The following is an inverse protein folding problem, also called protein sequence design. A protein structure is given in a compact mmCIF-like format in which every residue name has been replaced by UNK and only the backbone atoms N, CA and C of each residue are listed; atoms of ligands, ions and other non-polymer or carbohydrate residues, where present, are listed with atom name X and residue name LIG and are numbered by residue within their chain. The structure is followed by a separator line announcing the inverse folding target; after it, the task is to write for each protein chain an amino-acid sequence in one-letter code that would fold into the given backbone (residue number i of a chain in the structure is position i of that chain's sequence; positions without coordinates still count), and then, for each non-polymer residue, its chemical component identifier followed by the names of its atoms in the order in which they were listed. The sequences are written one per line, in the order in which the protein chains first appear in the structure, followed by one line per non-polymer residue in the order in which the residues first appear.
data_IF_013783043180
#
_entry.id   IF_013783043180
#
_cell.length_a   1.000
_cell.length_b   1.000
_cell.length_c   1.000
_cell.angle_alpha   90.00
_cell.angle_beta   90.00
_cell.angle_gamma   90.00
#
_symmetry.space_group_name_H-M   'P 1'
#
loop_
_entity.id
_entity.type
_entity.pdbx_description
1 polymer ?
#
# COMPACT_ATOMS: atom_id res chain seq x y z
N UNK A 1 -21.81 -22.79 5.33
CA UNK A 1 -20.73 -22.54 4.19
C UNK A 1 -20.21 -21.44 4.04
N UNK A 2 -18.77 -21.06 4.19
CA UNK A 2 -17.91 -20.29 3.78
C UNK A 2 -18.84 -19.41 2.75
N UNK A 3 -18.74 -17.79 3.16
CA UNK A 3 -19.63 -16.62 2.55
C UNK A 3 -17.96 -17.14 1.01
N UNK A 4 -18.38 -16.47 -0.20
CA UNK A 4 -17.73 -16.72 -1.44
C UNK A 4 -16.37 -15.16 -1.17
N UNK A 5 -16.96 -14.52 -0.91
CA UNK A 5 -15.94 -13.36 -0.04
C UNK A 5 -14.74 -14.01 0.54
N UNK A 6 -14.85 -14.79 1.32
CA UNK A 6 -13.66 -15.33 2.59
C UNK A 6 -12.39 -16.06 1.74
N UNK A 7 -12.69 -16.15 0.54
CA UNK A 7 -11.42 -16.82 -0.71
C UNK A 7 -10.32 -15.32 -0.77
N UNK A 8 -10.96 -14.80 -0.80
CA UNK A 8 -10.35 -13.19 -1.57
C UNK A 8 -9.34 -12.52 -0.61
N UNK A 9 -8.07 -12.21 -0.71
CA UNK A 9 -6.98 -11.81 -0.19
C UNK A 9 -7.18 -10.21 -0.03
N UNK A 10 -7.46 -9.02 -0.58
CA UNK A 10 -7.76 -8.11 -0.92
C UNK A 10 -9.46 -7.97 0.63
N UNK A 11 -8.90 -7.42 1.81
CA UNK A 11 -9.34 -7.06 2.61
C UNK A 11 -10.69 -5.97 2.77
N UNK A 12 -10.80 -5.16 1.75
CA UNK A 12 -12.26 -4.45 1.23
C UNK A 12 -13.43 -5.70 0.28
N UNK A 13 -12.82 -6.62 -0.26
CA UNK A 13 -13.85 -7.57 -0.76
C UNK A 13 -14.23 -8.66 -0.02
N UNK A 14 -13.18 -9.14 0.90
CA UNK A 14 -13.30 -9.40 2.42
C UNK A 14 -14.57 -9.36 2.89
N UNK A 15 -14.62 -8.16 2.98
CA UNK A 15 -16.06 -7.45 4.17
C UNK A 15 -17.36 -7.03 3.36
N UNK A 16 -17.36 -7.20 2.30
CA UNK A 16 -18.74 -7.30 1.65
C UNK A 16 -19.38 -8.15 2.37
N UNK A 17 -20.77 -7.49 2.20
CA UNK A 17 -21.73 -8.39 2.29
C UNK A 17 -22.03 -9.28 1.18
N UNK A 18 -22.48 -10.80 1.49
CA UNK A 18 -22.35 -12.20 0.38
C UNK A 18 -23.16 -11.39 -1.20
N UNK A 19 -24.36 -10.60 -0.79
CA UNK A 19 -25.31 -10.06 -1.94
C UNK A 19 -24.29 -8.98 -2.75
N UNK A 20 -24.07 -8.33 -2.16
CA UNK A 20 -23.13 -6.78 -2.80
C UNK A 20 -21.73 -7.81 -3.25
N UNK A 21 -21.17 -8.88 -3.05
CA UNK A 21 -19.78 -9.44 -3.42
C UNK A 21 -20.64 -9.87 -4.43
N UNK A 22 -21.79 -10.60 -4.90
CA UNK A 22 -22.21 -11.70 -5.86
C UNK A 22 -22.53 -10.43 -7.00
N UNK A 23 -22.82 -9.19 -6.43
CA UNK A 23 -22.90 -8.25 -7.42
C UNK A 23 -21.45 -7.51 -8.42
N UNK A 24 -20.55 -7.59 -7.50
CA UNK A 24 -19.43 -6.74 -7.99
C UNK A 24 -18.79 -8.20 -8.91
N UNK A 25 -19.27 -9.79 -8.82
CA UNK A 25 -18.14 -10.81 -8.82
C UNK A 25 -17.61 -11.19 -10.27
N UNK A 26 -19.11 -10.82 -11.31
CA UNK A 26 -19.23 -10.77 -12.67
C UNK A 26 -17.97 -9.83 -13.33
N UNK A 27 -17.62 -8.64 -12.71
CA UNK A 27 -17.19 -8.00 -12.99
C UNK A 27 -15.46 -7.82 -12.80
N UNK A 28 -14.93 -8.32 -11.69
CA UNK A 28 -13.38 -8.59 -11.09
C UNK A 28 -12.86 -9.95 -11.86
N UNK A 29 -11.87 -8.92 -12.50
CA UNK A 29 -10.99 -10.16 -13.44
C UNK A 29 -9.69 -9.81 -12.67
N UNK A 30 -8.98 -11.64 -12.33
CA UNK A 30 -7.94 -11.45 -11.82
C UNK A 30 -6.73 -10.87 -12.84
N UNK A 31 -5.46 -10.16 -12.18
CA UNK A 31 -4.39 -10.11 -13.03
C UNK A 31 -3.00 -10.23 -12.29
N UNK A 32 -2.17 -10.34 -13.03
CA UNK A 32 -0.78 -10.31 -12.28
C UNK A 32 -0.54 -8.74 -11.87
N UNK A 33 0.37 -8.54 -10.66
CA UNK A 33 0.87 -7.22 -10.24
C UNK A 33 2.07 -7.15 -10.46
N UNK A 34 2.94 -7.24 -11.88
CA UNK A 34 4.23 -7.39 -12.29
C UNK A 34 5.08 -6.49 -11.82
N UNK A 35 6.90 -6.64 -11.13
CA UNK A 35 7.55 -5.30 -11.00
C UNK A 35 7.49 -4.35 -12.03
N UNK A 36 7.34 -2.67 -11.73
CA UNK A 36 7.33 -1.19 -12.59
C UNK A 36 6.42 -1.36 -13.03
N UNK A 37 5.41 -2.61 -12.98
CA UNK A 37 4.02 -1.83 -13.90
C UNK A 37 3.23 -0.75 -13.10
N UNK A 38 2.99 0.53 -14.01
CA UNK A 38 2.10 1.40 -14.49
C UNK A 38 0.88 0.83 -13.92
N UNK A 39 0.30 1.41 -12.95
CA UNK A 39 -1.40 1.13 -12.56
C UNK A 39 -1.84 2.31 -13.12
N UNK A 40 -1.56 3.21 -12.43
CA UNK A 40 -2.36 4.53 -12.58
C UNK A 40 -1.30 5.57 -13.42
N UNK A 41 -1.22 6.44 -14.16
CA UNK A 41 -0.44 7.42 -14.60
C UNK A 41 -1.06 9.16 -14.33
N UNK A 42 -0.23 9.78 -13.44
CA UNK A 42 -0.78 11.29 -13.10
C UNK A 42 -1.19 11.55 -14.74
N UNK A 43 -2.28 12.62 -14.38
CA UNK A 43 -3.29 13.73 -15.56
C UNK A 43 -3.53 12.38 -16.82
N UNK A 44 -3.79 11.18 -16.58
CA UNK A 44 -4.34 10.36 -17.63
C UNK A 44 -5.77 10.05 -16.77
N UNK A 45 -6.80 9.40 -16.96
CA UNK A 45 -7.83 8.76 -17.33
C UNK A 45 -7.87 7.50 -16.51
N UNK A 46 -8.34 6.80 -15.58
CA UNK A 46 -7.99 6.04 -14.88
C UNK A 46 -9.34 4.83 -15.57
N UNK A 47 -8.36 3.66 -16.37
CA UNK A 47 -9.56 2.41 -17.25
C UNK A 47 -9.89 1.52 -16.15
N UNK A 48 -9.24 1.31 -14.90
CA UNK A 48 -10.12 0.00 -14.12
C UNK A 48 -9.19 0.54 -12.90
N UNK A 49 -10.43 0.10 -12.14
CA UNK A 49 -9.77 0.16 -10.25
C UNK A 49 -9.07 -1.21 -10.04
N UNK A 50 -8.09 -0.91 -9.38
CA UNK A 50 -7.83 -2.42 -9.53
C UNK A 50 -7.67 -2.45 -6.66
N UNK A 51 -8.28 -3.81 -6.94
CA UNK A 51 -7.66 -4.26 -5.56
C UNK A 51 -7.11 -5.19 -5.64
N UNK A 52 -6.06 -4.62 -4.91
CA UNK A 52 -4.65 -5.29 -4.42
C UNK A 52 -4.71 -6.57 -3.67
N UNK A 53 -4.58 -7.81 -3.85
CA UNK A 53 -4.63 -8.68 -3.13
C UNK A 53 -3.16 -9.65 -2.43
N UNK A 54 -2.41 -9.04 -3.05
CA UNK A 54 -0.84 -9.29 -2.35
C UNK A 54 -0.11 -8.16 -3.40
N UNK A 55 1.08 -8.64 -2.33
CA UNK A 55 2.09 -7.13 -3.48
C UNK A 55 1.91 -5.09 -2.83
N UNK A 56 2.56 -4.81 -3.18
CA UNK A 56 2.48 -3.56 -2.42
C UNK A 56 2.55 -2.90 -4.20
N UNK A 57 1.46 -1.48 -4.54
CA UNK A 57 1.37 -0.92 -5.36
C UNK A 57 2.14 0.59 -4.84
N UNK A 58 2.97 1.52 -5.17
CA UNK A 58 3.54 3.13 -4.67
C UNK A 58 2.56 4.27 -5.50
N UNK A 59 2.57 5.23 -4.87
CA UNK A 59 1.81 6.39 -5.02
C UNK A 59 2.81 7.13 -5.34
N UNK A 60 3.44 7.70 -6.56
CA UNK A 60 4.52 8.65 -6.25
C UNK A 60 4.10 9.75 -7.35
N UNK A 61 4.85 11.08 -6.30
CA UNK A 61 4.80 12.20 -6.65
C UNK A 61 5.90 12.94 -7.28
N UNK A 62 6.17 13.38 -9.11
CA UNK A 62 6.95 13.72 -9.51
C UNK A 62 7.38 14.69 -9.28
N UNK A 63 8.30 15.29 -9.33
CA UNK A 63 8.45 16.79 -9.46
C UNK A 63 9.01 17.23 -10.72
N UNK A 64 9.11 18.15 -11.94
CA UNK A 64 9.28 18.94 -12.82
C UNK A 64 11.29 18.50 -13.54
N UNK A 65 11.98 18.54 -12.34
CA UNK A 65 13.22 17.86 -12.30
C UNK A 65 13.13 16.35 -12.58
N UNK A 66 12.52 15.79 -12.51
CA UNK A 66 12.25 14.20 -12.54
C UNK A 66 13.12 13.29 -10.93
N UNK A 67 12.58 14.13 -10.41
CA UNK A 67 12.79 13.28 -8.99
C UNK A 67 11.52 12.81 -8.48
N UNK A 68 11.19 11.97 -7.62
CA UNK A 68 10.20 11.10 -7.28
C UNK A 68 10.48 10.81 -6.12
N UNK A 69 9.38 10.85 -5.08
CA UNK A 69 8.96 10.36 -4.27
C UNK A 69 8.61 9.56 -4.10
N UNK A 70 7.91 8.40 -3.12
CA UNK A 70 6.82 8.25 -2.88
C UNK A 70 5.78 8.68 -1.72
N UNK A 71 4.67 8.86 -1.61
CA UNK A 71 3.74 9.70 -0.89
C UNK A 71 2.90 8.43 -0.34
N UNK A 72 2.75 7.67 -0.45
CA UNK A 72 1.49 6.37 -0.22
C UNK A 72 1.52 5.06 -0.69
N UNK A 73 1.63 4.11 -0.02
CA UNK A 73 1.33 2.98 -0.45
C UNK A 73 -0.18 1.86 -0.73
N UNK A 74 -0.19 1.36 -1.57
CA UNK A 74 -1.34 0.69 -1.61
C UNK A 74 -0.97 -0.89 -1.27
N UNK A 75 -1.90 -1.25 -1.08
CA UNK A 75 -1.86 -3.33 -0.31
C UNK A 75 -2.74 -3.82 -0.45
N UNK A 76 -3.26 -4.87 0.22
CA UNK A 76 -4.60 -5.85 0.46
C UNK A 76 -5.18 -5.09 1.44
N UNK A 77 -5.34 -4.12 2.33
CA UNK A 77 -5.80 -3.24 3.01
C UNK A 77 -6.89 -2.00 1.89
N UNK A 78 -6.58 -2.17 0.56
CA UNK A 78 -6.48 -0.94 -0.39
C UNK A 78 -7.29 -1.12 -1.61
N UNK A 79 -7.40 -0.02 -2.54
CA UNK A 79 -7.29 -0.23 -3.56
C UNK A 79 -6.87 1.11 -4.65
N UNK A 80 -6.42 0.49 -5.84
CA UNK A 80 -5.79 1.50 -6.85
C UNK A 80 -7.31 2.12 -7.19
N UNK A 81 -7.23 3.14 -7.69
CA UNK A 81 -8.60 4.26 -8.17
C UNK A 81 -9.69 4.75 -6.86
N UNK A 82 -9.22 4.93 -5.71
CA UNK A 82 -10.02 5.17 -4.35
C UNK A 82 -10.92 6.77 -4.68
N UNK A 83 -10.13 7.39 -5.28
CA UNK A 83 -10.80 9.14 -5.73
C UNK A 83 -12.04 8.73 -6.53
N UNK A 84 -12.41 7.92 -7.56
CA UNK A 84 -13.52 7.49 -8.25
C UNK A 84 -15.10 7.68 -7.21
N UNK A 85 -14.68 7.31 -6.08
CA UNK A 85 -16.10 6.95 -5.12
C UNK A 85 -16.50 8.59 -4.62
N UNK A 86 -15.66 9.32 -4.82
CA UNK A 86 -15.93 11.03 -5.03
C UNK A 86 -16.06 11.99 -6.33
N UNK A 87 -16.22 10.77 -6.81
CA UNK A 87 -16.31 11.27 -8.75
C UNK A 87 -15.21 11.81 -9.10
N UNK A 88 -13.91 11.68 -8.38
CA UNK A 88 -12.68 12.03 -9.21
C UNK A 88 -12.05 10.98 -10.05
N UNK A 89 -12.38 10.54 -11.00
CA UNK A 89 -12.39 9.48 -12.25
C UNK A 89 -11.22 9.91 -13.37
N UNK A 90 -11.43 11.30 -13.73
CA UNK A 90 -10.76 12.13 -14.82
C UNK A 90 -9.76 11.85 -14.96
N UNK A 91 -9.12 12.11 -14.00
CA UNK A 91 -7.47 12.51 -13.75
C UNK A 91 -6.55 12.21 -12.31
N UNK A 92 -5.78 11.23 -12.34
CA UNK A 92 -5.16 10.73 -11.21
C UNK A 92 -4.07 12.09 -11.27
N UNK A 93 -3.92 12.09 -9.83
CA UNK A 93 -2.64 13.55 -9.61
C UNK A 93 -1.23 12.93 -9.05
N UNK A 94 -0.84 11.11 -9.21
CA UNK A 94 0.14 10.71 -8.88
C UNK A 94 0.03 9.38 -9.43
N UNK A 95 1.61 8.96 -10.54
CA UNK A 95 1.61 7.92 -10.64
C UNK A 95 1.42 6.37 -9.63
N UNK A 96 0.87 5.37 -9.87
CA UNK A 96 0.50 4.21 -9.06
C UNK A 96 1.54 2.96 -9.99
N UNK A 97 2.85 2.81 -9.27
CA UNK A 97 3.56 1.42 -9.93
C UNK A 97 3.36 0.53 -8.92
N UNK A 98 3.49 -0.59 -9.28
CA UNK A 98 3.88 -2.21 -8.45
C UNK A 98 5.78 -2.21 -7.77
N UNK A 99 5.87 -2.13 -6.83
CA UNK A 99 6.60 -1.98 -6.32
C UNK A 99 6.87 -3.50 -5.91
N UNK A 100 6.25 -3.78 -5.43
CA UNK A 100 6.42 -5.43 -4.75
C UNK A 100 5.37 -6.43 -5.74
N UNK A 101 6.03 -7.22 -6.75
CA UNK A 101 5.16 -8.01 -7.17
C UNK A 101 3.89 -8.91 -6.51
N UNK A 102 2.70 -9.06 -6.98
CA UNK A 102 1.87 -9.91 -6.32
C UNK A 102 0.44 -9.83 -7.52
N UNK A 103 -0.56 -10.08 -6.93
CA UNK A 103 -1.82 -10.45 -7.63
C UNK A 103 -3.05 -9.05 -7.55
N UNK A 104 -3.96 -8.99 -8.22
CA UNK A 104 -5.03 -8.41 -7.65
C UNK A 104 -6.63 -8.56 -8.45
N UNK A 105 -7.73 -7.82 -8.33
CA UNK A 105 -8.47 -8.11 -9.19
C UNK A 105 -8.74 -6.39 -9.72
N UNK A 106 -8.93 -6.66 -11.53
CA UNK A 106 -9.39 -4.97 -11.76
C UNK A 106 -10.88 -5.25 -11.86
N UNK A 107 -11.80 -4.04 -12.04
CA UNK A 107 -12.48 -3.86 -12.54
C UNK A 107 -12.96 -2.74 -13.36
N UNK A 108 -13.28 -2.50 -14.32
CA UNK A 108 -13.52 -1.11 -15.06
C UNK A 108 -14.27 0.07 -14.59
N UNK A 109 -13.65 1.02 -14.51
CA UNK A 109 -13.80 2.32 -13.82
C UNK A 109 -15.84 2.62 -14.05
N UNK A 110 -16.01 2.49 -15.19
CA UNK A 110 -17.89 2.51 -15.55
C UNK A 110 -18.33 1.62 -14.82
N UNK A 111 -17.88 0.31 -14.98
CA UNK A 111 -18.46 -0.86 -14.21
C UNK A 111 -19.03 -0.28 -12.64
N UNK A 112 -17.60 -0.17 -12.14
CA UNK A 112 -17.65 0.06 -10.74
C UNK A 112 -18.32 1.06 -10.54
N UNK A 113 -18.59 2.53 -11.12
CA UNK A 113 -18.97 3.47 -10.90
C UNK A 113 -20.71 3.56 -11.28
N UNK A 114 -21.26 2.76 -12.29
CA UNK A 114 -22.50 2.38 -11.99
C UNK A 114 -22.82 1.38 -11.61
N UNK A 115 -22.02 0.38 -10.37
CA UNK A 115 -22.55 -0.21 -9.46
C UNK A 115 -22.60 0.26 -8.33
N UNK A 116 -22.06 1.13 -7.69
CA UNK A 116 -21.25 2.10 -6.35
C UNK A 116 -23.16 2.13 -5.80
N UNK A 117 -23.67 2.58 -6.66
CA UNK A 117 -25.03 3.04 -5.70
C UNK A 117 -25.86 1.71 -5.47
N UNK A 118 -25.68 0.55 -6.10
CA UNK A 118 -26.32 -0.72 -5.19
C UNK A 118 -25.64 -1.50 -4.51
N UNK A 119 -24.49 -0.65 -3.82
CA UNK A 119 -23.17 -1.51 -3.22
C UNK A 119 -22.78 -0.70 -2.03
N UNK A 120 -23.76 -0.19 -1.21
CA UNK A 120 -24.07 1.02 0.25
C UNK A 120 -22.65 0.25 1.02
N UNK A 121 -22.78 -0.75 1.81
CA UNK A 121 -21.46 -1.63 2.58
C UNK A 121 -20.23 -0.84 2.08
N UNK A 122 -19.83 -1.66 0.72
CA UNK A 122 -18.76 -1.72 0.10
C UNK A 122 -18.11 0.45 -0.30
N UNK A 123 -19.51 1.36 -0.37
CA UNK A 123 -19.28 2.62 -0.63
C UNK A 123 -18.63 3.25 1.23
N UNK A 124 -18.85 2.63 1.91
CA UNK A 124 -19.16 3.33 3.15
C UNK A 124 -17.36 2.92 3.49
N UNK A 125 -17.33 1.35 3.50
CA UNK A 125 -15.43 0.68 3.32
C UNK A 125 -14.64 1.98 3.08
N UNK A 126 -15.06 2.05 1.57
CA UNK A 126 -14.16 2.82 0.34
C UNK A 126 -14.03 3.70 0.98
N UNK A 127 -15.10 4.78 1.29
CA UNK A 127 -15.40 6.02 1.63
C UNK A 127 -13.99 6.19 3.07
N UNK A 128 -14.23 5.50 4.13
CA UNK A 128 -13.98 5.34 5.07
C UNK A 128 -12.21 5.14 4.86
N UNK A 129 -11.87 4.56 3.96
CA UNK A 129 -10.41 4.25 3.42
C UNK A 129 -9.84 5.32 2.85
N UNK A 130 -10.79 6.37 2.23
CA UNK A 130 -10.14 7.66 1.74
C UNK A 130 -9.79 8.69 2.65
N UNK A 131 -10.31 8.75 3.87
CA UNK A 131 -10.36 9.22 4.66
C UNK A 131 -8.90 8.96 5.94
N UNK A 132 -8.79 7.69 6.08
CA UNK A 132 -7.78 7.26 6.45
C UNK A 132 -6.23 7.49 5.43
N UNK A 133 -6.69 7.20 4.22
CA UNK A 133 -5.66 7.58 2.84
C UNK A 133 -5.05 9.01 3.18
N UNK A 134 -6.30 9.76 3.80
CA UNK A 134 -5.85 11.79 3.76
C UNK A 134 -4.94 11.91 5.35
N UNK A 135 -5.62 10.84 6.15
CA UNK A 135 -5.07 11.06 7.76
C UNK A 135 -3.45 10.39 7.38
N UNK A 136 -3.00 9.71 6.93
CA UNK A 136 -1.60 8.94 6.15
C UNK A 136 -0.78 9.85 5.62
N UNK A 137 -1.55 10.34 4.77
CA UNK A 137 -1.05 11.14 3.34
C UNK A 137 -0.28 12.48 4.34
N UNK A 138 -1.03 13.36 5.22
CA UNK A 138 -1.15 14.09 5.78
C UNK A 138 0.05 14.00 7.33
N UNK A 139 0.29 12.32 8.23
CA UNK A 139 0.97 12.13 8.99
C UNK A 139 2.78 11.68 8.03
N UNK A 140 2.62 11.19 6.67
CA UNK A 140 3.40 11.05 5.84
C UNK A 140 4.47 12.16 6.09
N UNK A 141 3.35 13.53 5.66
CA UNK A 141 4.25 15.08 5.20
C UNK A 141 5.03 15.41 6.72
N UNK A 142 4.44 15.27 7.88
CA UNK A 142 4.76 15.65 8.96
C UNK A 142 6.48 14.54 9.23
N UNK A 143 6.00 13.19 8.97
CA UNK A 143 6.84 12.44 9.39
C UNK A 143 8.33 12.86 8.18
N UNK A 144 8.29 13.14 6.96
CA UNK A 144 9.42 13.27 6.32
C UNK A 144 10.04 14.48 6.64
N UNK A 145 9.65 15.21 7.52
CA UNK A 145 9.99 16.63 7.54
C UNK A 145 11.33 16.10 9.13
N UNK A 146 9.88 15.84 10.13
CA UNK A 146 10.43 15.79 11.54
C UNK A 146 11.30 14.42 11.86
N UNK A 147 11.14 13.44 11.30
CA UNK A 147 11.76 12.16 11.99
C UNK A 147 13.39 11.56 10.65
N UNK A 148 14.20 10.96 11.20
CA UNK A 148 15.55 10.86 11.02
C UNK A 148 15.38 9.47 9.32
N UNK A 149 16.16 9.63 8.89
CA UNK A 149 16.49 8.13 7.92
C UNK A 149 15.66 7.00 8.25
N UNK A 150 16.39 6.61 9.41
CA UNK A 150 16.47 5.42 10.09
C UNK A 150 15.17 4.83 10.54
N UNK A 151 14.36 5.94 11.05
CA UNK A 151 13.03 6.26 11.98
C UNK A 151 11.89 5.85 10.82
N UNK A 152 11.88 7.01 9.47
CA UNK A 152 11.09 6.56 8.12
C UNK A 152 11.57 5.55 8.13
N UNK A 153 12.72 5.01 7.67
CA UNK A 153 13.02 3.14 6.88
C UNK A 153 12.11 1.94 7.66
N UNK A 154 12.20 2.63 8.92
CA UNK A 154 11.75 1.34 10.20
C UNK A 154 10.39 1.20 10.10
N UNK A 155 9.29 2.68 9.57
CA UNK A 155 8.19 3.03 9.61
C UNK A 155 7.68 2.54 8.70
N UNK A 156 8.02 2.71 7.19
CA UNK A 156 8.09 2.20 6.06
C UNK A 156 8.16 0.63 5.78
N UNK A 157 9.24 -0.09 6.78
CA UNK A 157 9.10 -1.68 6.25
C UNK A 157 8.12 -1.94 7.17
N UNK A 158 7.86 -1.40 8.19
CA UNK A 158 6.77 -1.95 9.42
C UNK A 158 5.09 -2.31 8.34
N UNK A 159 4.81 -0.91 7.63
CA UNK A 159 3.92 -0.86 7.10
C UNK A 159 3.65 -1.86 5.87
N UNK A 160 4.61 -1.79 5.18
CA UNK A 160 4.36 -3.01 4.15
C UNK A 160 4.60 -4.41 4.34
N UNK A 161 5.38 -5.11 5.51
CA UNK A 161 5.30 -5.96 6.38
C UNK A 161 4.13 -6.41 6.19
N UNK A 162 2.99 -5.10 7.27
CA UNK A 162 1.87 -5.72 7.75
C UNK A 162 0.82 -6.01 6.62
N UNK A 163 0.84 -6.05 5.38
CA UNK A 163 0.89 -6.02 4.27
C UNK A 163 0.94 -7.20 3.54
N UNK A 164 2.52 -7.84 3.51
CA UNK A 164 2.83 -8.85 2.81
C UNK A 164 2.99 -10.08 4.06
N UNK A 165 2.47 -11.18 3.67
CA UNK A 165 2.40 -12.85 3.83
C UNK A 165 4.09 -13.21 3.96
N UNK A 166 5.30 -12.79 3.99
CA UNK A 166 6.50 -12.75 3.74
C UNK A 166 7.44 -11.77 4.98
N UNK A 167 8.14 -12.45 5.49
CA UNK A 167 9.35 -11.56 6.21
C UNK A 167 10.50 -10.87 4.76
N UNK A 168 10.25 -11.49 3.54
CA UNK A 168 11.41 -10.95 2.50
C UNK A 168 11.06 -10.05 1.93
N UNK A 169 11.39 -9.02 1.74
CA UNK A 169 11.02 -8.03 0.96
C UNK A 169 12.59 -7.71 -0.60
N UNK A 170 11.75 -7.78 -1.71
CA UNK A 170 13.13 -7.39 -2.61
C UNK A 170 12.51 -6.25 -3.03
N UNK A 171 13.74 -5.13 -2.44
CA UNK A 171 13.77 -3.95 -2.98
C UNK A 171 15.62 -3.62 -2.99
N UNK A 172 15.98 -2.81 -3.44
CA UNK A 172 17.35 -2.07 -3.93
C UNK A 172 17.23 -0.67 -3.07
N UNK A 173 18.71 -0.71 -2.22
CA UNK A 173 18.89 1.03 -1.83
C UNK A 173 18.37 2.41 -2.60
N UNK A 174 18.59 2.19 -3.92
CA UNK A 174 17.95 3.01 -4.96
C UNK A 174 16.56 3.61 -4.41
N UNK A 175 15.78 2.00 -4.82
CA UNK A 175 14.71 2.21 -4.46
C UNK A 175 13.93 2.50 -2.77
N UNK A 176 14.79 2.11 -1.99
CA UNK A 176 14.32 2.25 -0.77
C UNK A 176 14.19 4.27 -0.57
N UNK A 177 15.39 5.05 -1.56
CA UNK A 177 15.77 6.50 -0.92
C UNK A 177 14.92 7.44 -1.57
N UNK A 178 13.77 6.71 -2.65
CA UNK A 178 12.33 7.35 -3.40
C UNK A 178 11.67 7.29 -2.56
N UNK A 179 11.20 5.96 -1.10
CA UNK A 179 10.28 5.22 -0.62
C UNK A 179 10.29 6.46 0.73
N UNK A 180 11.58 6.51 1.19
CA UNK A 180 12.01 7.68 2.27
C UNK A 180 12.11 8.70 2.50
N UNK A 181 12.30 9.53 1.08
CA UNK A 181 12.24 10.50 0.21
C UNK A 181 14.07 11.15 1.21
N UNK A 182 14.84 10.53 0.63
CA UNK A 182 16.73 10.96 1.18
C UNK A 182 17.51 10.13 0.19
N UNK A 183 18.70 10.25 0.28
CA UNK A 183 19.70 9.60 -1.19
C UNK A 183 19.70 8.27 -0.07
N UNK A 184 20.87 7.75 -1.43
CA UNK A 184 21.04 6.28 -1.41
C UNK A 184 22.04 5.98 -0.10
N UNK A 185 23.15 6.95 0.46
CA UNK A 185 23.79 7.08 1.12
C UNK A 185 23.37 6.59 2.33
N UNK A 186 22.18 7.51 2.79
CA UNK A 186 21.71 7.51 4.07
C UNK A 186 20.85 6.51 4.16
N UNK A 187 19.81 5.67 3.01
CA UNK A 187 19.62 4.59 3.02
C UNK A 187 20.64 3.92 3.58
N UNK A 188 21.36 3.65 3.10
CA UNK A 188 22.64 2.23 3.15
C UNK A 188 23.11 2.38 4.77
N UNK A 189 23.18 3.97 5.01
CA UNK A 189 23.67 3.91 6.76
C UNK A 189 22.60 3.20 6.92
N UNK A 190 21.44 3.53 6.97
CA UNK A 190 19.95 3.41 7.78
C UNK A 190 20.09 1.82 7.92
N UNK A 191 20.14 0.82 6.89
CA UNK A 191 19.95 -0.37 6.32
C UNK A 191 20.75 -0.67 7.26
N UNK A 192 22.34 -0.81 7.29
CA UNK A 192 23.22 -0.84 8.25
C UNK A 192 23.44 -0.90 9.81
N UNK A 193 22.99 0.04 10.28
CA UNK A 193 22.30 0.25 11.53
C UNK A 193 20.87 -0.82 11.64
N UNK A 194 20.10 -1.13 10.99
CA UNK A 194 19.27 -2.01 11.34
C UNK A 194 19.43 -3.34 11.24
N UNK A 195 20.92 -3.79 10.74
CA UNK A 195 21.11 -4.65 10.64
C UNK A 195 22.24 -5.18 11.77
N UNK A 196 23.12 -3.33 12.24
CA UNK A 196 23.80 -4.31 13.39
C UNK A 196 23.00 -4.44 14.72
N UNK A 197 21.63 -4.32 14.56
CA UNK A 197 20.62 -4.13 15.82
C UNK A 197 20.06 -5.66 15.65
N UNK A 198 20.17 -6.08 14.45
CA UNK A 198 19.40 -7.63 14.30
C UNK A 198 17.34 -7.73 13.98
N UNK A 199 17.74 -6.20 13.63
CA UNK A 199 16.44 -6.15 12.69
C UNK A 199 16.07 -6.40 11.21
N UNK A 200 17.21 -6.00 10.81
CA UNK A 200 17.18 -6.82 9.58
C UNK A 200 18.49 -7.71 8.98
N UNK A 201 18.26 -8.62 8.47
CA UNK A 201 19.09 -9.35 7.77
C UNK A 201 19.70 -9.20 5.96
N UNK A 202 20.49 -9.23 5.12
CA UNK A 202 20.46 -9.51 3.78
C UNK A 202 20.84 -11.33 3.88
N UNK A 203 19.90 -11.79 3.15
CA UNK A 203 20.42 -12.63 2.62
C UNK A 203 21.35 -13.36 1.81
N UNK A 204 22.53 -14.36 2.36
CA UNK A 204 23.37 -14.43 1.56
C UNK A 204 23.26 -14.59 0.02
N UNK A 205 24.15 -14.16 -0.88
CA UNK A 205 23.97 -14.25 -2.27
C UNK A 205 22.76 -13.65 -3.21
N UNK A 206 21.74 -13.25 -2.78
CA UNK A 206 20.44 -12.37 -2.70
C UNK A 206 20.73 -10.69 -2.76
N UNK A 207 21.37 -10.26 -3.89
CA UNK A 207 21.19 -8.94 -3.83
C UNK A 207 19.89 -8.04 -4.44
N UNK A 208 19.79 -7.10 -3.33
CA UNK A 208 18.31 -6.22 -3.25
C UNK A 208 17.32 -7.40 -2.80
N UNK A 209 17.62 -7.78 -1.52
CA UNK A 209 16.56 -8.13 -0.97
C UNK A 209 16.79 -8.25 0.61
N UNK A 210 15.81 -8.16 1.85
CA UNK A 210 16.25 -7.78 3.43
C UNK A 210 15.25 -8.83 3.63
N UNK A 211 15.81 -9.67 4.47
CA UNK A 211 14.96 -10.01 5.46
C UNK A 211 14.55 -9.44 6.79
N UNK A 212 13.14 -9.19 7.36
CA UNK A 212 12.66 -8.68 8.36
C UNK A 212 13.04 -9.93 9.80
N UNK A 213 13.83 -9.76 10.74
CA UNK A 213 14.16 -10.31 11.23
C UNK A 213 13.30 -10.59 13.05
N UNK A 214 13.20 -9.28 13.07
CA UNK A 214 12.83 -8.79 14.41
C UNK A 214 11.56 -7.62 14.60
N UNK A 215 10.56 -8.22 14.42
CA UNK A 215 9.08 -7.59 13.92
C UNK A 215 8.92 -6.35 15.40
N UNK A 216 8.89 -6.70 16.85
CA UNK A 216 8.83 -5.95 17.85
C UNK A 216 9.95 -4.88 17.92
N UNK A 217 11.39 -5.77 17.54
CA UNK A 217 12.47 -4.23 17.40
C UNK A 217 12.24 -3.35 16.67
N UNK A 218 12.03 -3.39 15.48
CA UNK A 218 11.54 -2.87 13.82
C UNK A 218 10.27 -1.98 14.40
N UNK A 219 9.25 -2.22 14.96
CA UNK A 219 8.20 -1.28 15.60
C UNK A 219 8.74 -0.58 16.60
N UNK A 220 9.46 -1.10 17.53
CA UNK A 220 10.29 -0.16 18.62
C UNK A 220 10.98 1.23 18.08
N UNK A 221 11.78 0.65 16.72
CA UNK A 221 12.72 1.49 16.00
C UNK A 221 12.07 2.58 15.08
N UNK A 222 10.92 2.42 14.64
CA UNK A 222 9.57 3.14 13.86
C UNK A 222 9.38 4.35 15.07
N UNK A 223 9.06 5.34 13.91
CA UNK A 223 8.82 6.59 14.90
C UNK A 223 7.19 6.47 15.05
N UNK A 224 6.59 7.53 16.08
CA UNK A 224 5.26 7.08 16.45
C UNK A 224 4.40 6.99 15.48
N UNK A 225 4.45 8.16 14.39
CA UNK A 225 3.82 7.62 12.80
C UNK A 225 2.97 6.10 12.90
N UNK A 226 3.47 5.30 13.11
CA UNK A 226 3.45 3.68 12.57
C UNK A 226 2.34 3.46 13.81
N UNK A 227 2.53 3.81 15.05
CA UNK A 227 1.41 3.83 15.69
C UNK A 227 0.08 4.37 15.41
N UNK A 228 0.14 5.35 14.63
CA UNK A 228 -1.00 6.19 14.62
C UNK A 228 -1.28 5.16 13.27
N UNK A 229 -0.36 5.12 12.06
CA UNK A 229 -1.51 4.13 11.50
C UNK A 229 -1.87 3.11 11.60
N UNK A 230 -1.59 2.23 12.72
CA UNK A 230 -2.01 1.24 13.22
C UNK A 230 -3.48 1.54 13.94
N UNK A 231 -3.48 2.88 14.30
CA UNK A 231 -4.94 3.14 15.22
C UNK A 231 -5.78 3.53 14.11
N UNK A 232 -5.16 3.99 12.97
CA UNK A 232 -6.63 4.52 11.89
C UNK A 232 -6.98 3.23 11.14
N UNK A 233 -6.22 2.24 10.99
CA UNK A 233 -6.68 1.16 10.30
C UNK A 233 -7.25 -0.03 11.71
N UNK A 234 -7.03 0.16 12.86
CA UNK A 234 -7.95 -0.42 14.07
C UNK A 234 -9.66 0.14 13.85
N UNK A 235 -9.60 1.26 13.89
CA UNK A 235 -10.91 2.24 14.03
C UNK A 235 -11.99 2.08 12.84
N UNK A 236 -11.27 1.45 11.35
CA UNK A 236 -12.16 1.39 10.68
C UNK A 236 -12.28 -0.19 10.30
N UNK A 237 -11.90 -0.80 11.03
CA UNK A 237 -11.63 -2.44 11.19
C UNK A 237 -10.90 -2.74 9.85
N UNK A 238 -10.00 -2.30 8.97
CA UNK A 238 -9.41 -2.81 7.87
C UNK A 238 -8.08 -3.54 8.21
N UNK A 239 -7.96 -3.23 9.20
CA UNK A 239 -6.91 -4.16 9.90
C UNK A 239 -7.11 -5.53 10.95
N UNK A 240 -7.26 -6.73 10.61
CA UNK A 240 -7.52 -7.58 11.17
C UNK A 240 -6.72 -7.81 13.00
N UNK A 241 -6.84 -7.56 14.13
CA UNK A 241 -6.20 -7.72 15.29
C UNK A 241 -5.25 -9.50 14.41
N UNK A 242 -4.03 -8.93 14.44
CA UNK A 242 -2.79 -9.99 14.26
C UNK A 242 -2.24 -9.91 15.82
N UNK A 243 -2.83 -10.89 16.66
CA UNK A 243 -2.41 -11.70 18.04
C UNK A 243 -0.55 -12.30 17.86
#
# INVERSE_FOLDING_TARGET
MASPNQSVRNTILAKMSSDEFQKLQPHLEPIPLEMATELALRDTPLDYVIFVSSGIASMLVETSDGRSVEVGVTGRDSMVGLPIIAGLDEQFSFDVVVQIPGEGFQVPVGAMVSLLPSLPLLREILIRRLAIRSLFLAQNAGCNRLHNVEQRLSRWLAVVRDRLDTNVVHITHDFLSRMVGTDRASVTTAVAQLEGLGILERPPGVRGSLTLKNRDRLEQHSCECYQLYKQFNREVGLLSETT
#
